data_IF_058151916813
#
_entry.id   IF_058151916813
#
_cell.length_a   1.000
_cell.length_b   1.000
_cell.length_c   1.000
_cell.angle_alpha   90.00
_cell.angle_beta   90.00
_cell.angle_gamma   90.00
#
_symmetry.space_group_name_H-M   'P 1'
#
loop_
_entity.id
_entity.type
_entity.pdbx_description
1 polymer ?
#
# COMPACT_ATOMS: atom_id res chain seq x y z
N UNK A 1 -32.57 -43.21 8.53
CA UNK A 1 -33.52 -42.68 8.25
C UNK A 1 -33.15 -41.68 7.19
N UNK A 2 -33.35 -41.62 6.51
CA UNK A 2 -33.70 -41.47 5.05
C UNK A 2 -33.31 -40.30 4.19
N UNK A 3 -32.35 -40.98 3.26
CA UNK A 3 -32.09 -40.29 1.90
C UNK A 3 -32.97 -39.65 1.27
N UNK A 4 -32.85 -38.36 0.71
CA UNK A 4 -33.54 -38.10 -0.41
C UNK A 4 -32.43 -37.23 -1.27
N UNK A 5 -32.55 -37.97 -2.84
CA UNK A 5 -31.65 -37.71 -3.71
C UNK A 5 -32.33 -36.63 -4.69
N UNK A 6 -31.73 -35.21 -5.09
CA UNK A 6 -32.16 -34.60 -6.29
C UNK A 6 -31.58 -35.44 -7.26
N UNK A 7 -31.40 -35.22 -8.73
CA UNK A 7 -31.22 -35.81 -9.48
C UNK A 7 -30.18 -34.87 -10.63
N UNK A 8 -29.65 -35.73 -11.32
CA UNK A 8 -28.80 -35.04 -12.42
C UNK A 8 -29.54 -34.76 -13.94
N UNK A 9 -29.18 -33.30 -14.45
CA UNK A 9 -29.82 -33.34 -16.02
C UNK A 9 -28.44 -33.53 -16.49
N UNK A 10 -28.26 -34.40 -17.38
CA UNK A 10 -26.86 -34.64 -18.60
C UNK A 10 -27.53 -33.79 -19.67
N UNK A 11 -26.65 -33.04 -20.49
CA UNK A 11 -26.62 -32.90 -21.81
C UNK A 11 -26.67 -31.23 -22.23
N UNK A 12 -25.59 -30.59 -22.68
CA UNK A 12 -25.92 -29.69 -24.24
C UNK A 12 -24.32 -29.93 -24.48
N UNK A 13 -24.32 -30.68 -25.44
CA UNK A 13 -23.33 -30.43 -26.68
C UNK A 13 -23.14 -29.25 -27.66
N UNK A 14 -22.15 -28.55 -27.37
CA UNK A 14 -21.94 -26.83 -28.37
C UNK A 14 -20.83 -27.53 -28.98
N UNK A 15 -21.44 -27.60 -30.78
CA UNK A 15 -20.38 -27.78 -31.85
C UNK A 15 -19.33 -26.82 -31.87
N UNK A 16 -18.36 -26.94 -32.12
CA UNK A 16 -17.31 -26.52 -32.80
C UNK A 16 -17.13 -25.94 -34.02
N UNK A 17 -18.25 -25.01 -34.97
CA UNK A 17 -17.44 -24.34 -36.17
C UNK A 17 -16.59 -23.16 -36.11
N UNK A 18 -15.37 -23.92 -36.92
CA UNK A 18 -14.02 -23.14 -37.70
C UNK A 18 -14.77 -21.91 -38.27
N UNK A 19 -14.42 -20.78 -38.33
CA UNK A 19 -14.30 -19.94 -39.45
C UNK A 19 -13.34 -19.56 -39.72
N UNK A 20 -12.70 -19.14 -40.70
CA UNK A 20 -11.02 -19.03 -41.42
C UNK A 20 -11.64 -17.20 -41.67
N UNK A 21 -10.52 -16.51 -41.40
CA UNK A 21 -10.70 -15.33 -42.49
C UNK A 21 -11.42 -14.38 -43.07
N UNK A 22 -11.32 -13.32 -42.72
CA UNK A 22 -12.22 -12.30 -43.57
C UNK A 22 -11.20 -10.96 -44.12
N UNK A 23 -10.55 -10.95 -44.82
CA UNK A 23 -10.01 -9.85 -45.36
C UNK A 23 -10.58 -8.29 -45.62
N UNK A 24 -10.17 -7.51 -45.48
CA UNK A 24 -10.02 -5.99 -45.30
C UNK A 24 -10.74 -5.89 -46.70
N UNK A 25 -11.62 -4.57 -46.94
CA UNK A 25 -12.25 -4.15 -48.19
C UNK A 25 -12.93 -3.07 -47.72
N UNK A 26 -11.92 -1.86 -48.13
CA UNK A 26 -12.88 -0.79 -48.06
C UNK A 26 -13.80 -0.61 -49.20
N UNK A 27 -14.62 0.11 -47.99
CA UNK A 27 -16.12 0.76 -49.22
C UNK A 27 -15.85 2.21 -48.77
N UNK A 28 -15.32 3.39 -49.85
CA UNK A 28 -15.87 4.72 -50.29
C UNK A 28 -17.46 4.60 -50.36
N UNK A 29 -18.29 5.17 -49.19
CA UNK A 29 -19.63 6.05 -49.74
C UNK A 29 -19.49 7.65 -49.74
N UNK A 30 -19.40 7.94 -50.52
CA UNK A 30 -19.62 8.71 -51.27
C UNK A 30 -20.65 10.06 -50.47
N UNK A 31 -20.80 10.93 -50.06
CA UNK A 31 -21.83 11.73 -49.04
C UNK A 31 -22.43 13.06 -50.17
N UNK A 32 -23.51 12.90 -50.32
CA UNK A 32 -24.72 13.69 -51.06
C UNK A 32 -25.51 14.71 -49.93
N UNK A 33 -25.12 15.14 -48.97
CA UNK A 33 -25.90 16.06 -48.79
C UNK A 33 -25.11 17.66 -48.48
N UNK A 34 -24.71 18.45 -49.05
CA UNK A 34 -24.44 19.87 -48.61
C UNK A 34 -25.63 20.37 -48.37
N UNK A 35 -26.04 21.42 -47.09
CA UNK A 35 -26.66 22.29 -46.72
C UNK A 35 -27.59 22.08 -45.70
N UNK A 36 -27.27 22.11 -44.63
CA UNK A 36 -27.55 22.61 -43.28
C UNK A 36 -26.25 23.40 -42.54
N UNK A 37 -26.87 24.75 -42.02
CA UNK A 37 -25.97 25.24 -40.70
C UNK A 37 -26.10 25.02 -39.53
N UNK A 38 -25.66 24.01 -39.36
CA UNK A 38 -25.70 23.70 -37.72
C UNK A 38 -25.13 24.31 -36.60
N UNK A 39 -25.73 25.59 -35.86
CA UNK A 39 -24.77 26.06 -34.50
C UNK A 39 -23.22 25.08 -34.06
N UNK A 40 -22.15 25.62 -34.20
CA UNK A 40 -20.70 25.39 -34.04
C UNK A 40 -20.61 24.72 -32.68
N UNK A 41 -20.98 23.59 -32.28
CA UNK A 41 -20.36 22.78 -31.44
C UNK A 41 -19.24 22.75 -31.08
N UNK A 42 -18.50 23.83 -30.56
CA UNK A 42 -16.92 23.92 -30.39
C UNK A 42 -16.67 22.39 -29.73
N UNK A 43 -16.71 21.41 -29.99
CA UNK A 43 -15.84 20.16 -29.32
C UNK A 43 -14.35 20.73 -28.98
N UNK A 44 -14.00 21.25 -28.62
CA UNK A 44 -12.75 21.51 -27.50
C UNK A 44 -11.98 20.36 -27.46
N UNK A 45 -10.96 19.99 -28.10
CA UNK A 45 -9.46 19.05 -28.67
C UNK A 45 -9.80 18.54 -27.62
N UNK A 46 -10.11 17.96 -26.44
CA UNK A 46 -9.66 17.49 -24.95
C UNK A 46 -8.06 16.73 -25.47
N UNK A 47 -6.90 17.33 -25.57
CA UNK A 47 -5.99 17.79 -25.66
C UNK A 47 -5.30 16.42 -24.78
N UNK A 48 -5.19 15.31 -26.14
CA UNK A 48 -4.39 14.21 -25.40
C UNK A 48 -3.46 13.69 -24.48
N UNK A 49 -2.43 14.69 -24.58
CA UNK A 49 -1.30 15.10 -23.40
C UNK A 49 -1.76 15.75 -22.29
N UNK A 50 -2.99 15.70 -21.88
CA UNK A 50 -3.42 16.16 -20.67
C UNK A 50 -4.11 14.89 -20.21
N UNK A 51 -4.34 13.95 -21.19
CA UNK A 51 -4.72 12.57 -20.22
C UNK A 51 -3.60 12.09 -19.60
N UNK A 52 -2.39 11.53 -20.66
CA UNK A 52 -1.09 11.09 -20.04
C UNK A 52 -0.57 11.92 -19.49
N UNK A 53 -0.85 13.53 -18.24
CA UNK A 53 -0.34 14.02 -17.87
C UNK A 53 -0.73 14.16 -16.17
N UNK A 54 -1.75 13.70 -16.43
CA UNK A 54 -2.83 13.20 -15.67
C UNK A 54 -2.62 11.61 -14.59
N UNK A 55 -2.33 10.61 -15.38
CA UNK A 55 -2.01 9.71 -15.24
C UNK A 55 -0.74 9.62 -14.37
N UNK A 56 0.78 10.18 -14.82
CA UNK A 56 1.94 10.77 -14.08
C UNK A 56 1.37 10.90 -12.25
N UNK A 57 0.54 11.82 -12.41
CA UNK A 57 0.46 12.66 -11.10
C UNK A 57 -0.49 11.24 -10.01
N UNK A 58 -0.92 10.53 -10.60
CA UNK A 58 -1.54 9.74 -9.59
C UNK A 58 -0.51 9.47 -9.03
N UNK A 59 0.79 8.58 -9.94
CA UNK A 59 1.81 7.10 -9.36
C UNK A 59 3.13 8.25 -8.46
N UNK A 60 3.37 9.56 -8.88
CA UNK A 60 3.81 11.12 -8.65
C UNK A 60 3.48 10.69 -7.06
N UNK A 61 1.40 10.75 -6.40
CA UNK A 61 1.47 11.15 -5.26
C UNK A 61 1.32 9.29 -4.59
N UNK A 62 1.49 8.61 -5.57
CA UNK A 62 1.13 7.33 -4.73
C UNK A 62 2.74 6.89 -4.17
N UNK A 63 4.20 6.76 -5.15
CA UNK A 63 5.13 6.75 -5.00
C UNK A 63 5.62 7.92 -3.43
N UNK A 64 4.93 9.39 -3.57
CA UNK A 64 5.44 10.03 -2.24
C UNK A 64 4.54 9.79 -0.66
N UNK A 65 3.43 9.16 -0.93
CA UNK A 65 2.91 8.65 -0.14
C UNK A 65 3.87 7.17 1.09
N UNK A 66 3.89 6.54 -0.54
CA UNK A 66 4.96 5.71 0.20
C UNK A 66 6.60 6.06 0.40
N UNK A 67 7.09 6.84 0.26
CA UNK A 67 8.24 7.85 0.71
C UNK A 67 8.21 7.88 2.02
N UNK A 68 7.11 8.81 2.26
CA UNK A 68 6.29 8.96 3.61
C UNK A 68 6.33 8.42 4.80
N UNK A 69 5.90 7.29 4.23
CA UNK A 69 6.25 5.88 5.12
C UNK A 69 6.96 5.29 5.72
N UNK A 70 8.29 4.94 4.60
CA UNK A 70 9.47 4.51 4.82
C UNK A 70 10.39 5.92 4.87
N UNK A 71 10.31 7.24 5.41
CA UNK A 71 10.60 7.97 5.92
C UNK A 71 10.23 8.31 7.28
N UNK A 72 9.10 7.75 8.14
CA UNK A 72 8.49 7.79 8.98
C UNK A 72 9.39 6.48 9.98
N UNK A 73 9.66 5.51 9.09
CA UNK A 73 10.10 3.78 9.80
C UNK A 73 11.80 4.35 10.00
N UNK A 74 12.40 4.87 9.18
CA UNK A 74 13.95 5.36 9.62
C UNK A 74 13.92 6.08 10.19
N UNK A 75 13.14 7.11 10.70
CA UNK A 75 12.60 7.98 11.67
C UNK A 75 12.58 7.03 13.12
N UNK A 76 11.57 6.28 13.09
CA UNK A 76 11.28 5.60 14.34
C UNK A 76 12.71 4.56 14.64
N UNK A 77 13.34 4.16 13.48
CA UNK A 77 14.44 3.11 13.69
C UNK A 77 15.65 4.00 14.04
N UNK A 78 15.94 5.56 13.86
CA UNK A 78 16.70 6.14 14.62
C UNK A 78 16.49 6.59 15.86
N UNK A 79 15.01 6.50 16.41
CA UNK A 79 15.22 7.32 17.56
C UNK A 79 14.95 5.79 18.23
N UNK A 80 14.93 4.43 17.72
CA UNK A 80 14.81 3.18 18.95
C UNK A 80 16.40 3.00 19.36
N UNK A 81 17.38 3.21 18.05
CA UNK A 81 18.51 3.30 18.25
C UNK A 81 19.39 4.29 18.91
N UNK A 82 18.79 5.42 18.98
CA UNK A 82 19.29 6.77 20.08
C UNK A 82 19.01 6.14 21.99
N UNK A 83 17.76 5.36 21.86
CA UNK A 83 17.39 5.03 23.08
C UNK A 83 18.31 3.77 23.48
N UNK A 84 18.58 2.73 22.57
CA UNK A 84 19.42 1.51 22.90
C UNK A 84 21.01 2.54 23.38
N UNK A 85 20.93 3.54 22.84
CA UNK A 85 22.42 4.10 23.33
C UNK A 85 22.53 4.70 24.52
N UNK A 86 21.24 5.41 25.17
CA UNK A 86 20.78 6.10 26.42
C UNK A 86 20.86 7.48 26.13
N UNK A 87 20.70 8.06 24.53
CA UNK A 87 20.58 8.99 24.57
C UNK A 87 19.61 9.81 24.73
N UNK A 88 19.78 11.04 25.01
CA UNK A 88 18.25 12.01 25.30
C UNK A 88 17.22 12.25 24.24
N UNK A 89 16.20 11.56 24.57
CA UNK A 89 15.18 11.80 23.35
C UNK A 89 14.60 13.16 23.81
N UNK A 90 14.86 14.20 22.89
CA UNK A 90 14.69 15.79 22.83
C UNK A 90 13.36 15.96 22.00
N UNK A 91 13.10 15.42 20.98
CA UNK A 91 12.30 15.74 19.80
C UNK A 91 11.60 14.65 19.26
N UNK A 92 10.20 14.14 19.09
CA UNK A 92 9.51 13.65 18.01
C UNK A 92 8.90 14.28 17.06
N UNK A 93 8.59 15.64 16.83
CA UNK A 93 8.40 16.28 15.53
C UNK A 93 8.17 16.07 14.47
N UNK A 94 9.01 15.33 14.09
CA UNK A 94 9.22 14.44 12.35
C UNK A 94 8.01 13.43 12.23
N UNK A 95 7.80 12.81 13.48
CA UNK A 95 7.01 12.18 13.15
C UNK A 95 5.37 12.20 12.56
N UNK A 96 5.24 13.48 13.42
CA UNK A 96 4.27 14.17 13.53
C UNK A 96 3.88 15.27 12.51
N UNK A 97 5.46 15.63 11.68
CA UNK A 97 5.48 16.33 10.33
C UNK A 97 5.43 15.30 9.42
N UNK A 98 5.82 14.00 9.40
CA UNK A 98 5.88 12.45 8.21
C UNK A 98 4.45 12.77 8.05
N UNK A 99 3.72 12.56 9.53
CA UNK A 99 2.15 11.89 9.13
C UNK A 99 1.52 12.88 8.42
N UNK A 100 1.02 14.30 9.33
CA UNK A 100 0.83 15.72 8.46
C UNK A 100 1.33 15.65 6.60
N UNK A 101 2.07 15.79 6.78
CA UNK A 101 2.54 15.39 4.85
C UNK A 101 1.79 14.17 4.24
N UNK A 102 1.98 13.12 4.78
CA UNK A 102 1.18 12.09 3.87
C UNK A 102 0.11 12.09 4.22
N UNK A 103 -0.38 12.64 5.06
CA UNK A 103 -2.14 13.53 4.91
C UNK A 103 -2.46 14.31 4.12
N UNK A 104 -1.63 15.01 4.22
CA UNK A 104 -2.06 16.28 2.98
C UNK A 104 -1.77 15.79 1.39
N UNK A 105 -0.42 14.60 0.87
CA UNK A 105 -1.05 13.53 0.29
C UNK A 105 -2.22 13.11 -0.59
N UNK A 106 -2.69 12.22 0.58
CA UNK A 106 -3.50 11.25 0.83
C UNK A 106 -4.90 12.49 0.59
N UNK A 107 -4.73 13.98 0.56
CA UNK A 107 -5.93 14.87 0.21
C UNK A 107 -5.88 15.10 -1.30
N UNK A 108 -4.86 15.70 -1.55
CA UNK A 108 -4.50 16.07 -2.58
C UNK A 108 -4.69 14.61 -3.82
N UNK A 109 -4.36 13.50 -3.45
CA UNK A 109 -4.81 12.20 -4.05
C UNK A 109 -6.36 12.32 -4.39
N UNK A 110 -7.27 12.31 -3.48
CA UNK A 110 -8.60 12.30 -3.67
C UNK A 110 -9.33 13.72 -3.93
N UNK A 111 -8.58 14.77 -4.39
CA UNK A 111 -8.95 15.83 -5.26
C UNK A 111 -8.53 15.70 -6.31
N UNK A 112 -7.75 15.03 -7.03
CA UNK A 112 -7.16 14.65 -7.90
C UNK A 112 -8.17 13.56 -8.99
N UNK A 113 -8.47 12.75 -7.78
CA UNK A 113 -9.53 11.78 -8.48
C UNK A 113 -11.07 12.22 -8.61
N UNK A 114 -11.12 13.55 -7.48
CA UNK A 114 -12.75 14.13 -8.00
C UNK A 114 -12.53 14.72 -8.70
N UNK A 115 -11.76 15.36 -9.54
CA UNK A 115 -11.66 16.30 -10.99
C UNK A 115 -11.25 15.44 -12.05
N UNK A 116 -10.31 14.42 -11.99
CA UNK A 116 -10.12 13.53 -13.23
C UNK A 116 -11.42 12.42 -13.78
N UNK A 117 -11.54 12.52 -15.30
CA UNK A 117 -12.67 12.01 -15.42
C UNK A 117 -11.75 10.22 -15.55
N UNK A 118 -10.58 9.97 -16.42
CA UNK A 118 -9.98 9.19 -16.32
C UNK A 118 -8.67 8.91 -15.45
N UNK A 119 -8.66 7.77 -14.87
CA UNK A 119 -7.85 7.24 -14.32
C UNK A 119 -6.49 6.13 -14.48
N UNK A 120 -5.75 6.40 -14.35
CA UNK A 120 -4.31 4.82 -14.54
C UNK A 120 -4.89 3.50 -14.08
N UNK A 121 -5.63 3.59 -13.22
CA UNK A 121 -6.14 2.64 -12.16
C UNK A 121 -7.38 2.78 -11.94
N UNK A 122 -8.16 1.53 -11.25
CA UNK A 122 -9.25 2.33 -10.83
C UNK A 122 -9.54 2.77 -9.62
N UNK A 123 -10.36 3.78 -9.41
CA UNK A 123 -10.47 4.89 -7.84
C UNK A 123 -10.37 4.15 -6.83
N UNK A 124 -11.22 2.84 -6.58
CA UNK A 124 -11.14 1.95 -5.48
C UNK A 124 -9.81 1.79 -5.22
N UNK A 125 -8.95 1.44 -6.58
CA UNK A 125 -7.29 0.70 -5.68
C UNK A 125 -6.66 1.83 -5.98
N UNK A 126 -6.45 3.06 -6.37
CA UNK A 126 -6.02 4.32 -5.78
C UNK A 126 -6.08 4.70 -4.26
N UNK A 127 -7.25 4.75 -4.09
CA UNK A 127 -7.89 5.14 -2.66
C UNK A 127 -7.56 4.34 -1.64
N UNK A 128 -7.71 2.41 -2.12
CA UNK A 128 -7.07 1.66 -1.34
C UNK A 128 -5.65 1.56 -0.92
N UNK A 129 -5.16 1.76 -1.86
CA UNK A 129 -3.52 1.56 -1.56
C UNK A 129 -3.18 2.99 -1.02
N UNK A 130 -3.86 4.40 -0.91
CA UNK A 130 -3.40 5.54 -0.24
C UNK A 130 -3.89 5.24 1.03
N UNK A 131 -4.43 5.01 1.15
CA UNK A 131 -5.34 4.59 2.48
C UNK A 131 -4.52 3.78 3.39
N UNK A 132 -4.23 2.48 2.88
CA UNK A 132 -2.89 1.53 3.40
C UNK A 132 -1.54 2.08 3.65
N UNK A 133 -1.24 2.79 2.72
CA UNK A 133 0.19 3.66 3.20
C UNK A 133 0.32 4.69 4.08
N UNK A 134 -0.55 5.41 4.28
CA UNK A 134 -0.97 6.82 5.14
C UNK A 134 -0.88 5.37 7.14
N UNK A 135 -1.52 4.69 6.93
CA UNK A 135 -1.47 3.73 8.32
C UNK A 135 -0.13 3.37 9.06
N UNK A 136 0.54 3.67 7.44
CA UNK A 136 2.00 3.05 8.30
C UNK A 136 2.62 4.71 8.98
N UNK A 137 3.30 5.65 8.18
CA UNK A 137 3.18 6.92 9.11
C UNK A 137 2.23 7.06 10.59
N UNK A 138 0.95 6.87 10.74
CA UNK A 138 0.07 6.72 11.47
C UNK A 138 0.31 6.27 12.91
N UNK A 139 1.26 4.74 12.46
CA UNK A 139 1.19 3.66 13.62
C UNK A 139 2.53 4.37 14.44
N UNK A 140 3.53 4.62 13.25
CA UNK A 140 4.78 5.07 13.63
C UNK A 140 4.56 6.04 14.86
N UNK A 141 3.68 7.15 14.18
CA UNK A 141 3.77 8.37 15.38
C UNK A 141 3.35 7.85 16.29
N UNK A 142 2.29 6.91 16.60
CA UNK A 142 1.83 6.82 18.11
C UNK A 142 2.80 5.94 18.84
N UNK A 143 4.11 5.10 18.33
CA UNK A 143 4.61 4.63 18.71
C UNK A 143 5.91 5.84 19.28
N UNK A 144 6.69 6.55 18.57
CA UNK A 144 7.21 8.02 19.06
C UNK A 144 6.07 8.65 20.64
N UNK A 145 5.16 8.83 20.49
CA UNK A 145 4.50 9.06 21.39
C UNK A 145 4.39 8.35 22.60
N UNK A 146 4.13 7.02 22.04
CA UNK A 146 4.26 6.33 23.66
C UNK A 146 5.64 5.95 24.18
N UNK A 147 6.72 6.48 23.26
CA UNK A 147 8.40 6.23 23.91
C UNK A 147 9.02 7.37 24.79
N UNK A 148 7.79 8.46 24.20
CA UNK A 148 7.60 9.85 25.27
C UNK A 148 6.92 9.80 26.80
N UNK A 149 6.22 8.90 26.77
CA UNK A 149 5.62 9.06 28.10
C UNK A 149 6.71 8.17 29.08
N UNK A 150 7.59 7.21 28.65
CA UNK A 150 8.27 6.27 29.54
C UNK A 150 9.63 6.01 29.15
N UNK A 151 10.35 6.68 28.26
CA UNK A 151 11.67 6.88 27.65
C UNK A 151 12.96 5.69 28.88
N UNK A 152 12.29 6.07 30.00
CA UNK A 152 13.49 5.43 30.78
C UNK A 152 13.19 4.00 30.89
N UNK A 153 12.17 3.38 30.63
CA UNK A 153 11.63 2.26 30.58
C UNK A 153 12.72 1.39 29.83
N UNK A 154 13.06 1.93 28.39
CA UNK A 154 13.84 1.66 27.25
C UNK A 154 15.10 1.60 27.12
N UNK A 155 15.29 2.14 28.76
CA UNK A 155 17.09 2.30 28.57
C UNK A 155 18.10 1.30 28.66
N UNK A 156 18.94 0.76 27.55
CA UNK A 156 19.58 -0.86 27.64
C UNK A 156 18.93 -1.77 26.99
N UNK A 157 17.56 -1.82 26.34
CA UNK A 157 17.08 -2.62 25.97
C UNK A 157 17.76 -2.44 24.44
N UNK A 158 18.06 -3.60 23.31
CA UNK A 158 18.13 -3.97 22.31
C UNK A 158 16.97 -3.64 21.42
N UNK A 159 16.40 -3.16 20.31
CA UNK A 159 15.44 -3.16 19.23
C UNK A 159 16.14 -3.47 18.08
N UNK A 160 17.50 -4.40 17.72
CA UNK A 160 17.98 -4.60 16.63
C UNK A 160 17.35 -5.17 15.77
N UNK A 161 16.99 -6.38 16.18
CA UNK A 161 15.75 -7.50 15.05
C UNK A 161 14.43 -6.64 15.20
N UNK A 162 14.03 -5.86 15.77
CA UNK A 162 12.78 -5.06 15.22
C UNK A 162 13.43 -4.32 14.28
N UNK A 163 14.44 -3.63 14.11
CA UNK A 163 14.70 -2.03 13.65
C UNK A 163 14.73 -3.02 12.27
N UNK A 164 15.59 -4.30 11.96
CA UNK A 164 16.01 -4.58 10.80
C UNK A 164 14.66 -5.44 10.14
N UNK A 165 13.83 -5.11 10.71
CA UNK A 165 12.39 -6.17 10.11
C UNK A 165 11.43 -5.23 9.62
N UNK A 166 11.37 -3.72 10.36
CA UNK A 166 11.12 -3.05 10.40
C UNK A 166 11.69 -2.12 8.68
N UNK A 167 12.68 -2.11 8.95
CA UNK A 167 13.58 -1.27 7.46
C UNK A 167 13.43 -2.22 5.96
N UNK A 168 13.33 -3.39 6.01
CA UNK A 168 13.32 -4.29 5.21
C UNK A 168 11.51 -4.28 4.65
N UNK A 169 11.00 -4.18 5.53
CA UNK A 169 9.73 -3.84 5.85
C UNK A 169 9.61 -2.79 4.45
N UNK A 170 9.52 -1.27 4.84
CA UNK A 170 9.21 0.13 4.76
C UNK A 170 9.96 -0.27 3.20
N UNK A 171 11.45 -0.40 3.34
CA UNK A 171 11.83 -0.13 1.53
C UNK A 171 11.15 -1.45 0.79
N UNK A 172 10.91 -2.82 1.10
CA UNK A 172 9.89 -3.34 -0.20
C UNK A 172 8.90 -2.76 -0.12
N UNK A 173 7.70 -2.33 0.76
CA UNK A 173 6.41 -1.43 -0.05
C UNK A 173 6.77 -0.19 -1.00
N UNK A 174 8.03 0.83 -0.66
CA UNK A 174 8.53 1.28 -1.15
C UNK A 174 9.04 0.94 -2.88
N UNK A 175 9.77 -0.23 -2.89
CA UNK A 175 9.80 -0.42 -3.96
C UNK A 175 8.90 -1.18 -4.46
N UNK A 176 7.86 -1.65 -4.26
CA UNK A 176 6.53 -1.90 -4.98
C UNK A 176 5.87 -1.11 -5.38
N UNK A 177 5.60 -0.13 -5.00
CA UNK A 177 4.63 1.57 -4.83
C UNK A 177 5.70 2.31 -6.41
N UNK A 178 6.78 1.77 -6.57
CA UNK A 178 7.81 2.29 -7.62
C UNK A 178 7.90 1.69 -8.71
N UNK A 179 7.58 0.35 -8.53
CA UNK A 179 7.24 -0.76 -9.55
C UNK A 179 5.77 -0.52 -10.32
N UNK A 180 4.88 -0.18 -9.82
CA UNK A 180 3.49 -0.05 -9.76
C UNK A 180 3.58 1.13 -11.54
N UNK A 181 4.13 2.40 -11.07
CA UNK A 181 4.60 3.03 -12.64
C UNK A 181 5.03 1.92 -13.70
N UNK A 182 6.09 1.00 -13.58
CA UNK A 182 6.91 0.27 -14.76
C UNK A 182 6.27 -0.72 -15.53
N UNK A 183 4.91 -0.59 -14.87
CA UNK A 183 4.27 -2.01 -15.57
C UNK A 183 4.60 -2.73 -14.85
N UNK A 184 4.55 -3.59 -13.49
CA UNK A 184 5.41 -4.69 -12.84
C UNK A 184 4.38 -6.31 -13.40
N UNK A 185 5.51 -6.70 -13.34
CA UNK A 185 4.70 -8.22 -13.75
C UNK A 185 5.01 -8.83 -12.56
N UNK A 186 3.70 -9.89 -12.89
CA UNK A 186 3.22 -11.03 -11.62
C UNK A 186 4.52 -11.39 -11.15
N UNK A 187 5.32 -11.92 -11.31
CA UNK A 187 6.00 -13.34 -11.09
C UNK A 187 6.78 -11.94 -10.00
N UNK A 188 7.60 -10.84 -10.63
CA UNK A 188 7.82 -9.88 -9.72
C UNK A 188 7.04 -9.52 -8.51
N UNK A 189 5.54 -8.86 -8.40
CA UNK A 189 4.97 -8.73 -7.77
C UNK A 189 4.69 -9.02 -6.80
N UNK A 190 4.55 -10.94 -7.00
CA UNK A 190 4.70 -12.08 -6.17
C UNK A 190 5.73 -11.93 -5.00
N UNK A 191 7.08 -12.25 -6.05
CA UNK A 191 8.65 -12.31 -4.93
C UNK A 191 8.50 -11.45 -3.61
N UNK A 192 8.12 -9.92 -4.21
CA UNK A 192 8.02 -9.13 -3.35
C UNK A 192 7.27 -8.84 -1.89
N UNK A 193 5.78 -9.59 -2.83
CA UNK A 193 4.52 -9.88 -1.20
C UNK A 193 5.30 -10.79 -1.05
N UNK A 194 5.99 -12.31 -1.04
CA UNK A 194 5.97 -13.09 -0.35
C UNK A 194 7.02 -12.80 0.63
N UNK A 195 8.02 -11.74 0.11
CA UNK A 195 9.27 -11.33 1.16
C UNK A 195 9.07 -10.62 2.41
N UNK A 196 7.21 -9.57 2.17
CA UNK A 196 6.60 -8.68 3.34
C UNK A 196 6.10 -10.31 3.97
N UNK A 197 5.50 -10.95 3.73
CA UNK A 197 4.75 -11.93 4.40
C UNK A 197 5.76 -12.73 4.99
N UNK A 198 6.85 -13.23 4.88
CA UNK A 198 8.04 -13.51 5.50
C UNK A 198 8.65 -12.70 6.59
N UNK A 199 8.65 -11.47 6.40
CA UNK A 199 9.51 -10.46 6.93
C UNK A 199 7.82 -10.50 8.28
N UNK A 200 6.84 -10.25 8.14
CA UNK A 200 5.91 -10.19 9.19
C UNK A 200 5.62 -11.29 9.95
N UNK A 201 5.88 -12.60 9.27
CA UNK A 201 6.03 -14.08 9.67
C UNK A 201 6.93 -14.43 11.05
N UNK A 202 8.83 -13.55 10.53
CA UNK A 202 9.35 -13.24 11.27
C UNK A 202 9.30 -12.28 12.27
N UNK A 203 8.26 -10.98 12.61
CA UNK A 203 8.07 -9.78 13.20
C UNK A 203 6.91 -10.61 14.12
N UNK A 204 6.12 -11.61 14.14
CA UNK A 204 5.33 -12.52 14.82
C UNK A 204 6.08 -12.98 15.65
N UNK A 205 6.63 -13.37 15.33
CA UNK A 205 7.27 -15.12 16.27
C UNK A 205 8.44 -14.21 17.08
N UNK A 206 8.46 -13.34 16.44
CA UNK A 206 9.86 -12.21 17.70
C UNK A 206 9.22 -11.26 18.58
N UNK A 207 7.77 -10.94 18.29
CA UNK A 207 6.72 -10.81 19.32
C UNK A 207 6.46 -11.49 20.40
N UNK A 208 6.10 -12.60 19.82
CA UNK A 208 5.91 -13.86 20.71
C UNK A 208 7.08 -14.06 22.25
N UNK A 209 8.36 -14.47 21.53
CA UNK A 209 9.39 -14.28 22.45
C UNK A 209 9.74 -13.52 23.07
N UNK A 210 9.40 -12.15 22.63
CA UNK A 210 9.62 -10.86 23.56
C UNK A 210 8.25 -10.69 24.37
N UNK A 211 7.19 -11.41 24.28
CA UNK A 211 6.67 -11.33 25.42
C UNK A 211 6.39 -12.42 26.22
N UNK A 212 7.03 -13.19 25.68
CA UNK A 212 7.27 -14.88 26.31
C UNK A 212 8.47 -14.35 27.50
N UNK A 213 9.35 -13.70 27.23
CA UNK A 213 10.92 -12.91 28.08
C UNK A 213 10.04 -12.01 28.86
N UNK A 214 9.40 -11.47 28.66
CA UNK A 214 8.37 -10.24 29.73
C UNK A 214 7.70 -10.39 30.57
N UNK A 215 7.17 -11.57 29.97
CA UNK A 215 5.77 -12.40 31.43
C UNK A 215 6.93 -13.42 32.40
N UNK A 216 7.86 -13.92 31.95
CA UNK A 216 8.69 -14.51 32.62
C UNK A 216 9.93 -13.89 33.55
N UNK A 217 9.51 -12.96 33.41
CA UNK A 217 11.06 -11.59 34.49
C UNK A 217 9.91 -10.89 35.14
N UNK A 218 10.79 -10.88 36.55
CA UNK A 218 10.28 -9.63 37.27
C UNK A 218 10.07 -8.84 36.86
N UNK A 219 9.09 -8.21 36.26
CA UNK A 219 9.50 -6.42 36.20
C UNK A 219 7.85 -5.99 36.56
N UNK A 220 7.88 -4.76 37.46
CA UNK A 220 6.79 -4.06 37.65
C UNK A 220 5.51 -4.18 36.33
N UNK A 221 4.34 -4.28 37.01
CA UNK A 221 3.16 -4.27 35.92
C UNK A 221 2.83 -3.06 34.84
N UNK A 222 3.61 -1.70 35.63
CA UNK A 222 3.77 -0.60 34.97
C UNK A 222 4.54 -1.18 33.52
N UNK A 223 5.81 -1.60 33.59
CA UNK A 223 6.69 -1.57 32.80
C UNK A 223 6.02 -2.88 32.15
N UNK A 224 5.81 -3.83 32.36
CA UNK A 224 5.16 -4.98 31.37
C UNK A 224 4.17 -4.47 30.71
N UNK A 225 2.95 -3.61 30.98
CA UNK A 225 2.25 -3.02 30.33
C UNK A 225 2.78 -2.11 28.77
N UNK A 226 3.71 -1.40 29.75
CA UNK A 226 4.13 -0.62 28.26
C UNK A 226 5.02 -0.94 27.28
N UNK A 227 6.33 -2.12 27.53
CA UNK A 227 6.90 -2.67 26.72
C UNK A 227 5.56 -3.68 25.95
N UNK A 228 5.02 -4.24 26.34
CA UNK A 228 3.98 -5.45 25.54
C UNK A 228 2.79 -4.25 24.35
N UNK A 229 2.63 -3.44 25.02
CA UNK A 229 2.10 -2.47 24.36
C UNK A 229 3.45 -1.63 23.29
N UNK A 230 4.04 -1.40 23.13
CA UNK A 230 5.24 -1.06 22.42
C UNK A 230 5.71 -2.27 21.31
N UNK A 231 6.04 -3.84 21.93
CA UNK A 231 6.28 -4.64 21.05
C UNK A 231 5.07 -4.90 20.37
N UNK A 232 3.92 -5.18 20.71
CA UNK A 232 2.40 -5.41 19.86
C UNK A 232 2.40 -3.93 18.49
N UNK A 233 2.94 -2.45 18.79
CA UNK A 233 2.64 -1.53 17.44
C UNK A 233 4.05 -1.46 17.12
N UNK A 234 5.34 -2.10 17.58
CA UNK A 234 6.07 -2.28 16.30
C UNK A 234 5.93 -3.54 15.39
N UNK A 235 5.56 -4.55 16.11
CA UNK A 235 4.52 -5.63 14.80
C UNK A 235 3.72 -4.66 14.17
N UNK A 236 2.78 -4.17 14.38
CA UNK A 236 1.89 -3.83 13.73
C UNK A 236 2.19 -2.73 12.41
N UNK A 237 3.24 -1.86 12.51
CA UNK A 237 3.71 -1.35 11.74
C UNK A 237 4.56 -2.11 10.75
N UNK A 238 4.43 -3.40 10.59
CA UNK A 238 5.30 -4.67 9.60
C UNK A 238 4.21 -4.99 8.80
N UNK A 239 3.11 -5.17 9.62
CA UNK A 239 1.63 -5.59 9.75
C UNK A 239 0.63 -4.61 8.20
N UNK A 240 1.53 -3.56 9.05
CA UNK A 240 0.69 -1.98 7.68
C UNK A 240 1.28 -2.43 6.42
N UNK A 241 2.59 -2.56 6.54
CA UNK A 241 3.75 -2.80 5.26
C UNK A 241 3.19 -4.47 4.40
N UNK A 242 2.69 -5.37 5.24
CA UNK A 242 2.17 -6.52 4.62
C UNK A 242 1.11 -6.14 4.02
N UNK A 243 -0.68 -5.41 4.56
CA UNK A 243 -1.19 -5.16 3.70
C UNK A 243 -1.40 -4.15 2.86
N UNK A 244 -0.29 -3.12 2.90
CA UNK A 244 -0.49 -2.72 2.13
C UNK A 244 0.22 -3.20 0.82
N UNK A 245 1.34 -3.85 0.51
CA UNK A 245 2.13 -5.52 -0.13
C UNK A 245 0.75 -5.89 -0.90
N UNK A 246 0.23 -6.48 0.32
CA UNK A 246 -1.43 -7.21 -0.55
C UNK A 246 -1.98 -6.48 -1.58
N UNK A 247 -2.37 -5.14 -1.24
CA UNK A 247 -2.89 -4.25 -1.93
C UNK A 247 -2.62 -4.12 -3.44
N UNK A 248 -1.10 -4.30 -2.93
CA UNK A 248 -0.07 -3.79 -4.85
C UNK A 248 -0.29 -5.05 -5.58
N UNK A 249 0.12 -6.28 -4.87
CA UNK A 249 -0.31 -7.49 -5.45
C UNK A 249 -1.39 -7.62 -6.06
N UNK A 250 -2.63 -7.17 -5.28
CA UNK A 250 -4.07 -7.67 -5.87
C UNK A 250 -4.38 -6.80 -6.83
N UNK A 251 -3.87 -5.31 -7.08
CA UNK A 251 -3.72 -4.24 -8.52
C UNK A 251 -2.93 -5.01 -9.61
N UNK A 252 -1.85 -5.37 -9.11
CA UNK A 252 -0.70 -5.95 -10.44
C UNK A 252 -1.39 -7.27 -10.74
N UNK A 253 -2.54 -8.22 -10.05
CA UNK A 253 -2.97 -9.02 -10.48
C UNK A 253 -4.36 -9.09 -11.44
N UNK A 254 -4.62 -7.72 -11.12
CA UNK A 254 -6.46 -7.45 -11.97
C UNK A 254 -5.93 -6.73 -13.00
N UNK A 255 -4.66 -6.38 -13.45
CA UNK A 255 -4.24 -5.22 -14.76
C UNK A 255 -3.11 -5.94 -15.22
N UNK A 256 -2.75 -7.14 -15.05
CA UNK A 256 -1.92 -8.22 -15.81
C UNK A 256 -2.35 -9.17 -17.05
#
# INVERSE_FOLDING_TARGET
>A
MSFSRIPFISGIRLERENRTSLTADLLCVENPLAGVNAPGYNISMFSVGKLFGHSEKFFDLLEASAKQADTSVHHLVDLLSKVERGESLQDVSAFAESRREDKRITQELTEQLSKTFVTPLEREDIQGLAAALYKIPKTVEKIGERILICPEDLRGRSFKKQVELLDQAAETVLAMVQQLRKGTDIHTAREMNDKLQAIEGDADKLELELLRDLYHADYEAKHMIFMRDLYELLEKVIDRCRDAGNIILQVVLKYS
#
